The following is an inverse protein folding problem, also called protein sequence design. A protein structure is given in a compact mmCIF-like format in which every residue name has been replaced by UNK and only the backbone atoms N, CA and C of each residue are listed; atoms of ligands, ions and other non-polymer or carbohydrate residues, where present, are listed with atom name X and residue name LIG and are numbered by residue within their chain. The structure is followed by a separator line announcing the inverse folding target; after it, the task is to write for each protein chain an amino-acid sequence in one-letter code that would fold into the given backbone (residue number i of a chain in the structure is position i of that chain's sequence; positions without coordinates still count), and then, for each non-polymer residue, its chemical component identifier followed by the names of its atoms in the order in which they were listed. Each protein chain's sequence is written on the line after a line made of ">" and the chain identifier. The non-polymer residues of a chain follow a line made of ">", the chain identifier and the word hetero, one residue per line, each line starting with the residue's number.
data_IF_753246445788
#
_entry.id   IF_753246445788
#
_cell.length_a   1.000
_cell.length_b   1.000
_cell.length_c   1.000
_cell.angle_alpha   90.00
_cell.angle_beta   90.00
_cell.angle_gamma   90.00
#
_symmetry.space_group_name_H-M   'P 1'
#
loop_
_entity.id
_entity.type
_entity.pdbx_description
1 polymer ?
#
# COMPACT_ATOMS: atom_id res chain seq x y z
N UNK A 1 3.58 19.85 -19.06
CA UNK A 1 3.81 18.24 -18.72
C UNK A 1 2.65 18.53 -17.06
N UNK A 2 1.17 18.13 -17.42
CA UNK A 2 0.84 17.62 -16.72
C UNK A 2 0.37 16.23 -16.17
N UNK A 3 0.84 16.10 -14.83
CA UNK A 3 0.82 14.97 -14.20
C UNK A 3 -0.86 14.08 -13.55
N UNK A 4 -1.12 13.09 -13.99
CA UNK A 4 -2.40 12.67 -13.07
C UNK A 4 -2.21 11.14 -12.77
N UNK A 5 -2.37 11.27 -11.07
CA UNK A 5 -1.99 10.36 -10.54
C UNK A 5 -3.51 9.25 -10.31
N UNK A 6 -3.32 7.82 -10.59
CA UNK A 6 -4.31 7.25 -10.07
C UNK A 6 -4.05 7.03 -8.71
N UNK A 7 -5.31 6.92 -7.77
CA UNK A 7 -5.85 6.94 -6.71
C UNK A 7 -5.68 5.43 -6.59
N UNK A 8 -5.68 4.55 -6.93
CA UNK A 8 -5.24 3.09 -6.11
C UNK A 8 -3.27 2.95 -6.28
N UNK A 9 -3.25 3.98 -6.68
CA UNK A 9 -1.32 3.60 -6.64
C UNK A 9 -1.06 3.51 -5.53
N UNK A 10 0.17 2.15 -5.50
CA UNK A 10 0.98 2.35 -4.29
C UNK A 10 0.17 1.13 -3.46
N UNK A 11 0.60 0.78 -2.29
CA UNK A 11 0.57 -0.44 -1.72
C UNK A 11 -1.14 -0.84 -0.94
N UNK A 12 -1.33 -1.82 -1.74
CA UNK A 12 -2.53 -2.49 -1.15
C UNK A 12 -2.83 -2.92 0.28
N UNK A 13 -3.75 -3.31 0.88
CA UNK A 13 -4.23 -3.90 2.08
C UNK A 13 -3.21 -4.82 2.60
N UNK A 14 -3.01 -5.90 1.61
CA UNK A 14 -2.38 -7.24 2.14
C UNK A 14 -0.39 -6.67 2.19
N UNK A 15 -0.07 -6.34 1.03
CA UNK A 15 1.49 -5.75 0.96
C UNK A 15 1.61 -4.68 2.62
N UNK A 16 0.71 -3.84 2.51
CA UNK A 16 1.25 -2.78 4.15
C UNK A 16 0.68 -3.55 5.32
N UNK A 17 0.17 -4.74 5.61
CA UNK A 17 -0.05 -5.57 6.71
C UNK A 17 0.97 -6.65 6.38
N UNK A 18 1.70 -7.35 5.79
CA UNK A 18 2.78 -7.86 5.56
C UNK A 18 4.17 -6.90 6.14
N UNK A 19 4.11 -6.47 5.23
CA UNK A 19 5.33 -4.99 6.21
C UNK A 19 5.04 -4.48 7.58
N UNK A 20 4.02 -4.28 7.73
CA UNK A 20 4.34 -3.88 8.98
C UNK A 20 3.96 -5.09 10.09
N UNK A 21 3.78 -6.22 9.73
CA UNK A 21 4.12 -7.56 10.82
C UNK A 21 5.56 -7.50 10.85
N UNK A 22 6.47 -7.32 9.62
CA UNK A 22 7.91 -8.12 9.19
C UNK A 22 8.39 -6.28 10.60
N UNK A 23 7.98 -5.58 10.08
CA UNK A 23 8.56 -4.12 11.13
C UNK A 23 8.27 -4.59 12.41
N UNK A 24 6.84 -4.79 12.68
CA UNK A 24 6.96 -4.74 14.27
C UNK A 24 7.59 -6.53 14.95
N UNK A 25 8.07 -7.50 13.88
CA UNK A 25 8.59 -8.35 14.38
C UNK A 25 10.15 -8.12 14.83
N UNK A 26 10.75 -6.70 13.87
CA UNK A 26 12.26 -6.00 14.72
C UNK A 26 12.21 -5.66 15.76
N UNK A 27 11.28 -5.41 16.11
CA UNK A 27 11.21 -4.50 18.06
C UNK A 27 11.25 -6.43 18.83
N UNK A 28 11.11 -7.34 18.48
CA UNK A 28 11.40 -8.55 19.37
C UNK A 28 12.54 -8.94 19.16
N UNK A 29 13.14 -9.84 20.64
CA UNK A 29 14.34 -10.87 19.91
C UNK A 29 14.49 -11.68 18.95
N UNK A 30 15.85 -11.67 18.97
CA UNK A 30 16.25 -12.40 17.74
C UNK A 30 16.20 -11.69 15.70
N UNK A 31 16.65 -13.25 15.72
CA UNK A 31 16.81 -12.58 14.14
C UNK A 31 15.51 -12.56 13.49
N UNK A 32 15.34 -12.55 12.42
CA UNK A 32 13.88 -12.14 11.74
C UNK A 32 14.28 -12.50 10.41
N UNK A 33 13.50 -13.67 9.44
CA UNK A 33 13.89 -13.51 8.29
C UNK A 33 12.28 -13.65 7.18
N UNK A 34 12.21 -13.43 6.62
CA UNK A 34 11.53 -13.63 5.15
C UNK A 34 11.58 -14.98 4.45
N UNK A 35 10.47 -16.04 4.63
CA UNK A 35 10.50 -17.15 3.64
C UNK A 35 10.27 -16.55 1.94
N UNK A 36 11.58 -16.05 0.97
CA UNK A 36 11.42 -15.56 -0.02
C UNK A 36 11.07 -13.99 -0.07
N UNK A 37 11.09 -13.41 -1.00
CA UNK A 37 10.77 -11.92 -1.14
C UNK A 37 9.50 -11.45 -0.38
N UNK A 38 9.40 -11.06 0.64
CA UNK A 38 7.98 -10.36 1.27
C UNK A 38 7.35 -10.07 0.57
N UNK A 39 7.53 -8.93 -0.77
CA UNK A 39 6.38 -8.73 -1.62
C UNK A 39 7.48 -8.50 -2.67
N UNK A 40 7.22 -8.40 -4.34
CA UNK A 40 8.02 -8.35 -4.97
C UNK A 40 8.18 -6.57 -5.80
N UNK A 41 8.90 -5.98 -4.99
CA UNK A 41 9.44 -4.54 -5.30
C UNK A 41 10.91 -4.51 -4.62
N UNK A 42 12.16 -4.81 -5.15
CA UNK A 42 13.26 -4.61 -4.69
C UNK A 42 13.85 -3.70 -3.72
N UNK A 43 13.21 -2.20 -3.89
CA UNK A 43 13.54 -0.88 -3.21
C UNK A 43 13.01 -1.42 -1.66
N UNK A 44 11.38 -2.41 -1.80
CA UNK A 44 10.85 -2.72 -0.28
C UNK A 44 11.46 -3.15 0.14
N UNK A 45 12.37 -4.93 -0.25
CA UNK A 45 12.63 -5.38 0.25
C UNK A 45 14.05 -4.79 0.92
N UNK A 46 15.44 -3.91 -0.09
CA UNK A 46 15.84 -3.66 0.33
C UNK A 46 15.94 -2.51 1.70
N UNK A 47 14.87 -1.87 1.70
CA UNK A 47 14.58 -0.96 3.16
C UNK A 47 14.08 -2.57 4.20
N UNK A 48 13.63 -2.92 4.02
CA UNK A 48 13.56 -4.26 4.83
C UNK A 48 14.75 -4.75 5.47
N UNK A 49 16.07 -5.19 4.70
CA UNK A 49 17.41 -5.38 4.84
C UNK A 49 18.23 -4.41 5.58
N UNK A 50 17.73 -2.97 5.39
CA UNK A 50 18.56 -2.12 6.01
C UNK A 50 18.20 -2.21 7.44
N UNK A 51 16.65 -2.28 7.89
CA UNK A 51 16.40 -2.77 9.12
C UNK A 51 16.32 -4.02 9.92
N UNK A 52 17.15 -4.97 9.19
CA UNK A 52 17.32 -6.07 10.01
C UNK A 52 16.51 -7.05 9.36
N UNK A 53 15.36 -7.75 8.41
CA UNK A 53 14.84 -8.59 7.99
C UNK A 53 15.71 -9.16 6.82
N UNK A 54 16.41 -10.37 7.48
CA UNK A 54 16.82 -10.88 6.20
C UNK A 54 15.73 -11.81 4.88
N UNK A 55 16.18 -11.94 3.99
CA UNK A 55 15.30 -12.97 2.82
C UNK A 55 16.28 -13.99 3.04
N UNK A 56 15.40 -15.21 2.97
CA UNK A 56 16.21 -16.81 2.69
C UNK A 56 15.07 -17.65 1.88
N UNK A 57 16.20 -18.17 1.17
CA UNK A 57 15.23 -19.08 -0.17
C UNK A 57 15.59 -20.56 0.17
N UNK A 58 15.47 -20.93 1.56
CA UNK A 58 15.70 -22.37 1.99
C UNK A 58 16.11 -22.20 3.82
N UNK A 59 15.81 -23.01 4.23
CA UNK A 59 15.59 -23.38 5.68
C UNK A 59 17.11 -24.28 6.03
N UNK A 60 18.07 -23.60 6.61
CA UNK A 60 19.04 -24.31 6.76
C UNK A 60 19.65 -24.39 8.16
N UNK A 61 20.20 -25.67 8.51
CA UNK A 61 20.10 -26.02 10.05
C UNK A 61 20.41 -25.20 11.11
N UNK A 62 21.27 -24.12 10.78
CA UNK A 62 21.87 -22.92 11.81
C UNK A 62 20.89 -22.10 12.02
N UNK A 63 19.36 -21.95 11.33
CA UNK A 63 18.81 -20.82 11.21
C UNK A 63 18.28 -20.73 12.77
N UNK A 64 18.45 -19.64 13.61
CA UNK A 64 17.05 -19.52 14.66
C UNK A 64 16.70 -17.93 14.67
N UNK A 65 15.17 -18.49 15.24
CA UNK A 65 14.62 -16.82 15.46
C UNK A 65 13.30 -16.53 14.53
N UNK A 66 12.79 -16.11 14.10
CA UNK A 66 11.64 -15.38 13.46
C UNK A 66 11.75 -15.73 12.26
N UNK A 67 10.61 -16.50 11.41
CA UNK A 67 10.36 -16.59 10.12
C UNK A 67 8.66 -15.82 9.55
N UNK A 68 9.07 -14.75 8.97
CA UNK A 68 7.50 -13.86 8.00
C UNK A 68 7.51 -14.39 7.00
N UNK A 69 5.85 -15.60 6.69
CA UNK A 69 5.44 -16.04 5.53
C UNK A 69 5.34 -14.26 4.77
N UNK A 70 6.11 -14.62 3.17
CA UNK A 70 5.39 -13.50 2.39
C UNK A 70 3.43 -13.18 2.33
N UNK A 71 3.50 -12.15 1.79
CA UNK A 71 2.19 -11.86 1.58
C UNK A 71 1.32 -12.74 0.54
N UNK A 72 2.02 -13.41 -0.33
CA UNK A 72 1.56 -14.42 -1.45
C UNK A 72 1.24 -15.86 -0.36
N UNK A 73 1.59 -16.08 0.57
CA UNK A 73 1.30 -17.15 1.33
C UNK A 73 3.21 -18.22 0.74
N UNK A 74 2.31 -19.57 1.09
CA UNK A 74 3.68 -20.45 1.02
C UNK A 74 2.68 -21.84 1.06
N UNK A 75 2.98 -22.98 0.72
CA UNK A 75 2.32 -24.78 0.49
C UNK A 75 2.57 -25.00 2.15
N UNK A 76 1.26 -25.79 3.03
CA UNK A 76 1.18 -26.73 3.64
C UNK A 76 2.81 -27.50 4.18
N UNK A 77 3.60 -27.82 3.09
CA UNK A 77 4.93 -28.60 3.32
C UNK A 77 6.10 -27.51 3.61
N UNK A 78 5.86 -26.65 3.32
CA UNK A 78 6.60 -25.85 3.44
C UNK A 78 6.75 -24.56 5.14
N UNK A 79 5.45 -24.47 5.47
CA UNK A 79 4.69 -24.41 6.76
C UNK A 79 5.47 -25.26 7.52
N UNK A 80 5.43 -26.74 7.31
CA UNK A 80 5.24 -28.06 8.16
C UNK A 80 6.68 -28.07 8.20
N UNK A 81 7.77 -27.71 7.36
CA UNK A 81 9.08 -27.61 7.24
C UNK A 81 9.83 -26.41 8.08
N UNK A 82 9.27 -25.41 8.60
CA UNK A 82 9.43 -24.33 9.14
C UNK A 82 9.39 -24.80 10.85
N UNK A 83 8.05 -25.28 11.07
CA UNK A 83 7.67 -25.53 12.33
C UNK A 83 9.01 -26.53 12.69
N UNK A 84 9.02 -27.65 12.13
CA UNK A 84 9.85 -28.83 12.40
C UNK A 84 11.34 -28.26 13.07
N UNK A 85 11.55 -27.16 12.20
CA UNK A 85 13.03 -26.78 12.37
C UNK A 85 12.76 -25.51 13.67
N UNK A 86 12.01 -25.59 14.67
CA UNK A 86 11.64 -24.85 15.71
C UNK A 86 11.80 -23.62 15.50
N UNK A 87 11.65 -23.07 14.24
CA UNK A 87 11.17 -21.64 14.17
C UNK A 87 9.77 -21.33 14.60
N UNK A 88 10.11 -19.97 14.91
CA UNK A 88 8.79 -18.95 15.33
C UNK A 88 7.90 -18.30 13.80
N UNK A 89 6.83 -18.95 13.76
CA UNK A 89 6.20 -18.27 12.55
C UNK A 89 5.51 -17.07 12.44
N UNK A 90 5.67 -15.94 11.90
CA UNK A 90 4.59 -14.99 11.66
C UNK A 90 4.39 -14.93 10.17
N UNK A 91 2.47 -15.22 10.42
CA UNK A 91 2.43 -15.51 9.12
C UNK A 91 1.40 -14.41 8.54
N UNK A 92 2.34 -13.70 7.65
CA UNK A 92 1.72 -12.37 6.72
C UNK A 92 1.06 -12.75 5.32
N UNK A 93 0.47 -13.93 5.48
CA UNK A 93 -0.01 -14.32 4.32
C UNK A 93 -1.72 -13.22 3.87
N UNK A 94 -1.72 -12.60 2.84
CA UNK A 94 -2.87 -11.73 2.25
C UNK A 94 -4.15 -12.39 2.68
N UNK A 95 -4.85 -12.45 3.78
CA UNK A 95 -6.52 -12.72 3.68
C UNK A 95 -6.99 -12.66 2.32
N UNK A 96 -6.91 -12.35 1.57
CA UNK A 96 -7.73 -12.69 0.04
C UNK A 96 -6.73 -13.96 -0.71
N UNK A 97 -5.64 -14.34 -0.44
CA UNK A 97 -4.61 -15.88 -0.72
C UNK A 97 -5.27 -16.51 -0.10
N UNK A 98 -5.17 -16.45 1.63
CA UNK A 98 -5.88 -17.46 2.56
C UNK A 98 -7.12 -17.91 1.88
N UNK A 99 -8.03 -17.00 2.00
CA UNK A 99 -9.54 -17.24 0.99
C UNK A 99 -9.42 -18.23 -0.13
N UNK A 100 -8.21 -18.23 -1.08
CA UNK A 100 -8.25 -19.08 -1.88
C UNK A 100 -7.75 -20.28 -1.53
N UNK A 101 -6.51 -20.45 -0.70
CA UNK A 101 -6.33 -22.01 -0.34
C UNK A 101 -7.11 -22.10 0.59
N UNK A 102 -8.22 -21.86 1.04
CA UNK A 102 -9.02 -22.18 1.75
C UNK A 102 -10.78 -22.64 0.53
N UNK A 103 -10.68 -22.22 -0.60
CA UNK A 103 -11.32 -22.46 -1.44
C UNK A 103 -10.70 -23.71 -2.26
N UNK A 104 -9.77 -23.66 -2.36
CA UNK A 104 -8.64 -24.72 -2.87
C UNK A 104 -8.86 -26.45 -2.33
N UNK A 105 -8.70 -26.09 -0.95
CA UNK A 105 -8.41 -27.15 -0.20
C UNK A 105 -9.76 -27.61 -0.13
N UNK A 106 -10.93 -26.96 0.02
CA UNK A 106 -12.40 -27.58 -0.07
C UNK A 106 -12.91 -28.39 -1.04
N UNK A 107 -12.47 -27.55 -1.99
CA UNK A 107 -13.27 -28.68 -3.39
C UNK A 107 -12.25 -29.44 -3.91
N UNK A 108 -10.87 -29.81 -3.67
CA UNK A 108 -10.13 -30.90 -3.83
C UNK A 108 -10.59 -32.25 -3.18
N UNK A 109 -10.70 -31.62 -1.81
CA UNK A 109 -11.49 -32.84 -0.96
C UNK A 109 -13.05 -33.15 -1.26
N UNK A 110 -13.68 -32.21 -1.86
CA UNK A 110 -15.00 -32.62 -2.54
C UNK A 110 -14.67 -33.46 -3.95
N UNK A 111 -13.39 -33.82 -4.70
CA UNK A 111 -13.03 -34.24 -5.27
C UNK A 111 -12.67 -33.28 -6.65
N UNK A 112 -12.62 -32.83 -6.78
CA UNK A 112 -12.80 -31.35 -7.71
C UNK A 112 -11.15 -31.46 -8.20
N UNK A 113 -11.21 -31.15 -9.16
CA UNK A 113 -9.60 -31.29 -10.04
C UNK A 113 -9.58 -29.68 -10.37
N UNK A 114 -8.27 -29.15 -9.31
CA UNK A 114 -7.85 -27.64 -9.59
C UNK A 114 -7.67 -26.59 -10.60
N UNK A 115 -8.14 -26.23 -11.10
CA UNK A 115 -7.70 -25.55 -12.23
C UNK A 115 -7.06 -23.75 -12.11
N UNK A 116 -5.90 -23.61 -11.57
CA UNK A 116 -5.39 -22.09 -11.19
C UNK A 116 -5.40 -21.55 -12.32
N UNK A 117 -5.48 -19.82 -12.57
CA UNK A 117 -5.08 -19.22 -13.78
C UNK A 117 -4.67 -18.35 -13.09
N UNK A 118 -2.77 -18.62 -13.64
CA UNK A 118 -2.00 -17.65 -13.09
C UNK A 118 -0.62 -18.61 -14.03
N UNK A 119 0.17 -17.41 -13.54
CA UNK A 119 1.81 -17.25 -13.65
C UNK A 119 2.02 -18.59 -13.05
N UNK A 120 2.64 -19.69 -13.92
CA UNK A 120 3.08 -20.99 -13.05
C UNK A 120 4.30 -20.72 -12.06
N UNK A 121 5.12 -20.26 -12.32
CA UNK A 121 6.68 -19.75 -11.52
C UNK A 121 6.27 -18.81 -10.44
N UNK A 122 5.17 -18.22 -10.41
CA UNK A 122 4.60 -17.07 -9.42
C UNK A 122 4.41 -17.70 -8.04
N UNK A 123 5.51 -17.24 -7.00
CA UNK A 123 4.87 -17.35 -5.64
C UNK A 123 3.82 -17.48 -4.92
N UNK A 124 2.64 -17.09 -5.33
CA UNK A 124 1.21 -16.85 -4.59
C UNK A 124 0.71 -18.72 -5.76
N UNK A 125 0.91 -18.69 -6.98
CA UNK A 125 0.32 -19.85 -7.60
C UNK A 125 0.97 -21.27 -7.28
N UNK A 126 2.54 -21.01 -7.25
CA UNK A 126 3.28 -22.42 -6.35
C UNK A 126 2.50 -22.67 -4.98
N UNK A 127 2.35 -21.58 -3.89
CA UNK A 127 1.86 -22.16 -2.81
C UNK A 127 0.55 -22.26 -2.77
N UNK A 128 -0.56 -21.89 -3.80
CA UNK A 128 -1.86 -22.26 -4.06
C UNK A 128 -1.52 -24.09 -4.53
N UNK A 129 -1.28 -24.12 -5.21
CA UNK A 129 -0.71 -25.57 -5.64
C UNK A 129 -0.32 -26.92 -4.41
N UNK A 130 -0.24 -25.98 -3.27
CA UNK A 130 0.22 -26.98 -2.37
C UNK A 130 -0.83 -27.17 -2.06
N UNK A 131 -2.12 -26.76 -2.27
CA UNK A 131 -3.78 -26.91 -0.89
C UNK A 131 -4.56 -27.90 -1.99
N UNK A 132 -3.63 -28.47 -3.23
CA UNK A 132 -4.76 -28.81 -4.06
C UNK A 132 -5.03 -30.82 -3.73
N UNK A 133 -3.79 -31.16 -3.37
CA UNK A 133 -3.60 -32.38 -2.94
C UNK A 133 -2.75 -33.09 -3.90
N UNK A 134 -2.37 -32.76 -5.01
CA UNK A 134 -1.93 -33.39 -6.14
C UNK A 134 -2.74 -33.04 -7.10
N UNK A 135 -4.13 -32.27 -7.36
CA UNK A 135 -5.13 -32.28 -7.83
C UNK A 135 -4.73 -31.26 -8.66
N UNK A 136 -3.91 -30.15 -8.85
CA UNK A 136 -3.63 -29.14 -9.08
C UNK A 136 -3.28 -29.08 -10.32
N UNK A 137 -3.39 -28.21 -11.25
CA UNK A 137 -3.14 -27.59 -12.77
C UNK A 137 -2.85 -26.05 -12.74
N UNK A 138 -1.92 -25.48 -13.76
CA UNK A 138 -1.99 -24.02 -13.69
C UNK A 138 -2.43 -24.18 -15.54
N UNK A 139 -2.56 -22.70 -15.47
CA UNK A 139 -3.38 -22.55 -17.34
C UNK A 139 -2.97 -21.53 -17.21
N UNK A 140 -2.37 -20.52 -17.94
CA UNK A 140 -2.03 -19.24 -18.04
C UNK A 140 -2.13 -18.51 -19.48
N UNK A 141 -2.91 -19.68 -20.46
CA UNK A 141 -3.56 -19.50 -21.66
C UNK A 141 -4.63 -20.42 -21.94
N UNK A 142 -5.27 -19.66 -23.12
CA UNK A 142 -6.52 -20.61 -23.60
C UNK A 142 -5.81 -21.76 -23.94
N UNK A 143 -5.03 -21.29 -24.80
CA UNK A 143 -4.21 -22.46 -25.99
C UNK A 143 -3.97 -23.90 -25.07
N UNK A 144 -3.45 -23.55 -23.56
CA UNK A 144 -3.22 -24.20 -22.64
C UNK A 144 -4.02 -25.12 -21.87
N UNK A 145 -5.53 -24.85 -21.88
CA UNK A 145 -6.77 -25.10 -21.62
C UNK A 145 -6.54 -26.86 -22.83
N UNK A 146 -6.54 -26.88 -23.84
CA UNK A 146 -6.82 -28.07 -24.28
C UNK A 146 -5.39 -28.93 -24.04
N UNK A 147 -4.29 -28.97 -23.18
CA UNK A 147 -3.25 -29.40 -23.07
C UNK A 147 -4.04 -30.22 -21.39
N UNK A 148 -5.04 -30.03 -21.01
CA UNK A 148 -5.90 -30.45 -19.92
C UNK A 148 -6.00 -31.82 -20.02
N UNK A 149 -6.29 -32.67 -19.33
CA UNK A 149 -6.56 -34.27 -19.15
C UNK A 149 -7.83 -34.18 -19.62
N UNK A 150 -8.68 -35.03 -20.56
CA UNK A 150 -9.92 -35.31 -21.01
C UNK A 150 -10.72 -36.05 -19.94
N UNK A 151 -10.01 -36.51 -19.09
CA UNK A 151 -10.42 -38.27 -18.48
C UNK A 151 -11.20 -37.01 -16.99
N UNK A 152 -11.23 -35.35 -16.53
CA UNK A 152 -11.20 -35.22 -15.57
C UNK A 152 -12.71 -34.73 -15.68
N UNK A 153 -13.96 -35.00 -14.95
CA UNK A 153 -15.23 -34.95 -14.70
C UNK A 153 -15.18 -33.51 -14.17
N UNK A 154 -14.88 -33.17 -12.75
CA UNK A 154 -14.92 -32.30 -12.45
C UNK A 154 -14.07 -31.61 -12.01
N UNK A 155 -14.01 -29.77 -12.20
CA UNK A 155 -12.83 -29.05 -12.42
C UNK A 155 -13.61 -27.92 -11.33
N UNK A 156 -12.25 -27.31 -10.37
CA UNK A 156 -12.67 -25.93 -9.78
C UNK A 156 -11.60 -25.48 -10.62
N UNK A 157 -12.30 -23.81 -10.88
CA UNK A 157 -11.15 -23.20 -11.82
C UNK A 157 -11.18 -21.88 -10.51
N UNK A 158 -10.14 -21.47 -10.14
CA UNK A 158 -10.06 -20.49 -9.44
C UNK A 158 -8.56 -19.46 -9.97
N UNK A 159 -8.54 -17.91 -9.72
CA UNK A 159 -7.33 -17.10 -10.35
C UNK A 159 -6.22 -16.55 -9.18
N UNK A 160 -5.26 -16.69 -9.65
CA UNK A 160 -4.24 -16.08 -8.82
C UNK A 160 -4.83 -14.89 -8.50
N UNK A 161 -4.40 -13.89 -7.34
CA UNK A 161 -5.26 -12.30 -6.82
C UNK A 161 -5.13 -11.26 -7.89
N UNK A 162 -3.85 -11.70 -8.71
CA UNK A 162 -3.05 -10.62 -9.27
C UNK A 162 -3.79 -10.53 -10.78
N UNK A 163 -4.41 -11.96 -11.54
CA UNK A 163 -4.58 -11.85 -12.71
C UNK A 163 -5.44 -11.22 -12.90
N UNK A 164 -5.46 -10.90 -14.91
CA UNK A 164 -5.94 -10.01 -15.56
C UNK A 164 -7.58 -10.64 -15.52
N UNK A 165 -8.70 -9.78 -15.50
CA UNK A 165 -10.12 -10.33 -15.57
C UNK A 165 -10.44 -10.71 -16.48
N UNK A 166 -10.10 -10.08 -17.95
CA UNK A 166 -10.93 -10.18 -19.40
C UNK A 166 -9.93 -11.90 -19.46
N UNK A 167 -8.91 -12.06 -19.35
CA UNK A 167 -8.21 -12.74 -19.73
C UNK A 167 -8.34 -14.16 -18.53
N UNK A 168 -8.79 -14.20 -17.43
CA UNK A 168 -9.62 -15.08 -16.83
C UNK A 168 -11.49 -15.37 -17.20
N UNK A 169 -11.76 -14.33 -17.02
CA UNK A 169 -12.82 -14.78 -17.40
C UNK A 169 -13.17 -16.14 -19.81
N UNK A 170 -12.33 -15.46 -20.15
CA UNK A 170 -12.07 -16.34 -21.47
C UNK A 170 -11.47 -17.73 -21.17
N UNK A 171 -10.76 -17.48 -20.63
CA UNK A 171 -10.66 -18.95 -20.08
C UNK A 171 -11.02 -19.61 -19.31
N UNK A 172 -12.24 -19.37 -18.18
CA UNK A 172 -12.77 -20.11 -17.88
C UNK A 172 -13.82 -20.20 -18.68
N UNK A 173 -14.45 -19.67 -19.50
CA UNK A 173 -15.93 -19.82 -20.38
C UNK A 173 -14.81 -20.93 -21.58
N UNK A 174 -14.03 -21.35 -21.99
CA UNK A 174 -13.22 -22.16 -22.55
C UNK A 174 -12.88 -23.47 -21.70
N UNK A 175 -12.96 -23.33 -20.52
CA UNK A 175 -13.36 -24.67 -19.19
C UNK A 175 -14.48 -25.09 -19.15
N UNK A 176 -15.56 -24.24 -19.40
CA UNK A 176 -16.70 -24.44 -18.92
C UNK A 176 -17.07 -25.76 -19.97
N UNK A 177 -16.77 -25.22 -21.50
CA UNK A 177 -17.36 -25.91 -22.51
C UNK A 177 -16.61 -27.22 -22.92
N UNK A 178 -15.63 -27.38 -22.09
CA UNK A 178 -14.54 -28.54 -22.19
C UNK A 178 -15.00 -29.90 -21.71
N UNK A 179 -15.29 -29.37 -20.09
CA UNK A 179 -15.38 -29.97 -19.06
C UNK A 179 -16.96 -29.99 -18.79
N UNK A 180 -17.64 -31.35 -17.95
CA UNK A 180 -18.76 -31.38 -17.85
C UNK A 180 -19.64 -30.95 -16.74
N UNK A 181 -18.53 -31.04 -15.49
CA UNK A 181 -18.90 -30.27 -14.32
C UNK A 181 -18.06 -29.28 -13.90
N UNK A 182 -18.33 -28.51 -14.03
CA UNK A 182 -17.12 -27.14 -13.82
C UNK A 182 -17.57 -25.30 -12.53
N UNK A 183 -17.05 -25.91 -11.72
CA UNK A 183 -17.79 -24.52 -10.62
C UNK A 183 -16.05 -23.49 -10.37
N UNK A 184 -16.55 -22.27 -10.57
CA UNK A 184 -15.65 -21.04 -11.22
C UNK A 184 -15.79 -19.96 -10.18
N UNK A 185 -14.80 -19.76 -9.23
CA UNK A 185 -14.45 -18.84 -8.27
C UNK A 185 -13.82 -18.08 -9.08
N UNK A 186 -14.34 -16.45 -9.00
CA UNK A 186 -13.55 -15.24 -9.10
C UNK A 186 -12.91 -14.80 -8.29
N UNK A 187 -11.87 -15.40 -7.91
CA UNK A 187 -10.29 -14.97 -6.96
C UNK A 187 -9.72 -13.78 -6.90
N UNK A 188 -10.09 -12.91 -8.05
CA UNK A 188 -9.33 -11.75 -8.38
C UNK A 188 -9.24 -10.96 -7.21
N UNK A 189 -8.32 -10.21 -6.76
CA UNK A 189 -8.51 -8.95 -5.46
C UNK A 189 -9.26 -8.06 -6.11
N UNK A 190 -10.23 -7.22 -5.44
CA UNK A 190 -10.90 -6.09 -5.98
C UNK A 190 -9.95 -5.14 -6.32
N UNK A 191 -8.85 -5.13 -5.17
CA UNK A 191 -8.00 -3.80 -5.21
C UNK A 191 -6.95 -4.30 -6.63
N UNK A 192 -6.79 -5.30 -6.96
CA UNK A 192 -6.52 -5.43 -8.75
C UNK A 192 -7.69 -5.29 -9.67
N UNK A 193 -8.92 -5.23 -9.33
CA UNK A 193 -9.81 -5.27 -10.47
C UNK A 193 -9.88 -3.42 -10.53
N UNK A 194 -10.07 -3.30 -9.67
CA UNK A 194 -9.84 -1.71 -9.19
C UNK A 194 -8.99 -0.91 -9.93
N UNK A 195 -7.52 -1.19 -9.79
CA UNK A 195 -6.43 -0.72 -9.94
C UNK A 195 -6.47 -1.05 -11.73
N UNK A 196 -6.67 -2.65 -12.58
CA UNK A 196 -7.04 -2.36 -13.37
C UNK A 196 -7.76 -1.35 -14.21
N UNK A 197 -9.04 -1.46 -14.09
CA UNK A 197 -10.15 -0.32 -14.50
C UNK A 197 -9.79 1.26 -14.12
N UNK A 198 -9.21 1.77 -12.95
CA UNK A 198 -8.27 3.17 -13.25
C UNK A 198 -7.43 3.78 -14.25
N UNK A 199 -6.76 2.07 -14.48
CA UNK A 199 -5.11 1.98 -15.51
C UNK A 199 -5.94 2.68 -16.75
N UNK A 200 -6.84 1.87 -17.32
CA UNK A 200 -7.47 1.32 -18.52
C UNK A 200 -8.45 3.03 -18.43
N UNK A 201 -8.89 3.69 -17.85
CA UNK A 201 -9.75 4.65 -18.05
C UNK A 201 -8.60 6.33 -17.47
N UNK A 202 -7.71 6.16 -17.00
CA UNK A 202 -6.33 7.19 -17.38
C UNK A 202 -5.98 7.17 -17.99
N UNK A 203 -5.50 5.73 -18.63
CA UNK A 203 -4.75 5.83 -20.00
C UNK A 203 -5.73 6.43 -21.28
N UNK A 204 -6.70 6.05 -21.30
CA UNK A 204 -7.57 6.40 -22.30
C UNK A 204 -7.74 8.04 -22.49
N UNK A 205 -6.81 9.32 -21.28
CA UNK A 205 -7.01 10.48 -21.29
C UNK A 205 -5.93 11.26 -21.00
N UNK A 206 -5.09 10.86 -21.09
CA UNK A 206 -3.36 11.55 -21.01
C UNK A 206 -2.72 10.65 -22.47
N UNK A 207 -1.47 11.24 -22.84
CA UNK A 207 -0.80 11.29 -23.41
C UNK A 207 0.20 10.01 -23.44
N UNK A 208 0.61 9.84 -22.17
CA UNK A 208 1.47 8.32 -22.04
C UNK A 208 1.25 8.14 -20.16
N UNK A 209 1.45 6.79 -19.85
CA UNK A 209 1.27 6.50 -18.89
C UNK A 209 3.02 5.94 -18.06
N UNK A 210 2.89 6.41 -17.19
CA UNK A 210 3.85 5.65 -16.30
C UNK A 210 3.45 4.83 -14.95
N UNK A 211 3.81 3.63 -15.26
CA UNK A 211 3.50 2.46 -14.40
C UNK A 211 4.96 2.21 -13.59
N UNK A 212 4.39 2.50 -11.88
CA UNK A 212 5.73 2.44 -11.13
C UNK A 212 5.59 0.68 -10.52
N UNK A 213 7.04 0.21 -10.40
CA UNK A 213 7.12 -1.34 -9.70
C UNK A 213 7.97 -2.30 -10.35
N UNK A 214 8.06 -2.95 -9.72
CA UNK A 214 9.13 -3.92 -9.78
C UNK A 214 8.71 -4.98 -11.13
N UNK A 215 9.32 -5.45 -11.61
CA UNK A 215 9.56 -5.86 -12.95
C UNK A 215 8.90 -7.39 -13.16
N UNK A 216 9.06 -7.59 -11.26
CA UNK A 216 8.89 -9.40 -11.17
C UNK A 216 7.45 -9.13 -10.50
N UNK A 217 6.58 -8.05 -10.59
CA UNK A 217 5.87 -8.06 -9.68
C UNK A 217 4.70 -7.90 -11.37
N UNK A 218 4.24 -9.29 -10.90
CA UNK A 218 2.65 -9.59 -11.86
C UNK A 218 1.64 -8.73 -11.98
N UNK A 219 1.32 -8.41 -10.59
CA UNK A 219 0.13 -6.78 -10.73
C UNK A 219 0.70 -5.89 -11.46
N UNK A 220 2.06 -5.49 -11.62
CA UNK A 220 2.66 -4.40 -12.35
C UNK A 220 2.76 -4.43 -13.60
N UNK A 221 3.43 -5.60 -13.62
CA UNK A 221 3.31 -6.28 -15.52
C UNK A 221 1.93 -5.80 -16.29
N UNK A 222 0.87 -6.98 -15.73
CA UNK A 222 -0.58 -6.38 -15.94
C UNK A 222 -1.41 -5.08 -16.43
N UNK A 223 -0.36 -4.18 -15.28
CA UNK A 223 -0.85 -2.99 -15.01
C UNK A 223 -0.17 -2.05 -16.77
N UNK A 224 1.39 -2.35 -16.86
CA UNK A 224 1.64 -1.84 -17.95
C UNK A 224 1.19 -2.43 -19.25
N UNK A 225 0.88 -4.07 -19.34
CA UNK A 225 -0.09 -4.07 -20.35
C UNK A 225 -1.21 -3.97 -21.04
N UNK A 226 -2.36 -3.69 -19.84
CA UNK A 226 -3.59 -3.33 -20.01
C UNK A 226 -3.24 -1.70 -20.62
N UNK A 227 -2.40 -1.20 -19.92
CA UNK A 227 -2.41 0.14 -20.35
C UNK A 227 -1.72 0.51 -21.67
N UNK A 228 -0.78 -0.28 -22.08
CA UNK A 228 -0.34 -0.73 -23.46
C UNK A 228 -1.69 -0.96 -24.52
N UNK A 229 -2.25 -1.74 -23.71
CA UNK A 229 -3.29 -2.41 -24.94
C UNK A 229 -4.53 -1.34 -25.36
N UNK A 230 -4.19 -0.40 -24.48
CA UNK A 230 -5.61 1.11 -25.04
C UNK A 230 -4.55 1.95 -26.15
N UNK A 231 -3.67 1.68 -26.57
CA UNK A 231 -2.90 2.22 -27.32
C UNK A 231 -2.08 3.26 -26.97
N UNK A 232 -1.85 4.04 -25.84
CA UNK A 232 -1.31 4.96 -25.05
C UNK A 232 -0.32 4.17 -24.58
N UNK A 233 0.72 5.49 -24.94
CA UNK A 233 2.52 4.92 -24.93
C UNK A 233 2.50 4.94 -23.15
N UNK A 234 3.18 3.62 -23.10
CA UNK A 234 3.67 3.36 -21.58
C UNK A 234 4.82 3.09 -21.70
N UNK A 235 5.41 3.51 -20.06
CA UNK A 235 6.96 3.30 -19.43
C UNK A 235 6.45 2.60 -18.40
N UNK A 236 6.97 1.72 -18.08
CA UNK A 236 6.94 0.61 -16.96
C UNK A 236 8.56 1.14 -16.31
N UNK A 237 8.21 1.78 -15.20
CA UNK A 237 9.49 1.94 -14.49
C UNK A 237 9.71 1.20 -13.14
N UNK A 238 10.99 0.93 -12.49
CA UNK A 238 10.91 0.53 -11.11
C UNK A 238 11.54 2.05 -10.33
N UNK A 239 12.19 2.83 -10.92
CA UNK A 239 13.02 4.22 -10.21
C UNK A 239 12.94 5.65 -11.16
N UNK A 240 13.01 6.47 -11.00
CA UNK A 240 12.71 7.92 -11.30
C UNK A 240 14.25 7.93 -12.07
N UNK A 241 15.01 7.01 -12.20
CA UNK A 241 16.09 7.48 -13.11
C UNK A 241 16.33 6.59 -14.47
N UNK A 242 15.32 5.79 -14.43
CA UNK A 242 14.79 4.83 -15.51
C UNK A 242 13.64 5.97 -16.60
N UNK A 243 13.21 7.05 -16.06
CA UNK A 243 12.65 7.99 -17.39
C UNK A 243 13.47 8.42 -17.97
N UNK A 244 13.35 8.27 -19.16
CA UNK A 244 13.79 9.48 -20.60
C UNK A 244 13.27 9.72 -20.45
N UNK A 245 13.88 11.57 -20.62
CA UNK A 245 12.97 12.87 -20.70
C UNK A 245 12.94 13.01 -22.38
N UNK A 246 13.23 12.80 -23.08
CA UNK A 246 13.14 12.41 -24.73
C UNK A 246 12.05 11.67 -25.37
N UNK A 247 11.87 10.32 -24.20
CA UNK A 247 10.18 9.79 -24.53
C UNK A 247 9.42 10.60 -24.31
N UNK A 248 9.49 11.43 -23.32
CA UNK A 248 8.32 12.03 -22.24
C UNK A 248 7.85 13.78 -22.89
N UNK A 249 9.25 13.83 -23.99
CA UNK A 249 9.05 15.12 -24.25
C UNK A 249 7.84 15.56 -25.39
N UNK A 250 7.45 14.54 -25.59
CA UNK A 250 5.69 14.89 -26.58
C UNK A 250 4.50 14.40 -25.79
N UNK A 251 4.27 13.85 -24.68
CA UNK A 251 3.61 14.21 -23.45
C UNK A 251 2.78 15.32 -23.05
N UNK A 252 1.98 15.91 -23.71
CA UNK A 252 1.64 17.04 -22.56
C UNK A 252 1.06 16.79 -20.79
N UNK A 253 0.22 15.65 -21.40
CA UNK A 253 -0.39 14.73 -19.31
C UNK A 253 -0.04 13.30 -19.87
N UNK A 254 0.64 13.42 -18.53
CA UNK A 254 0.98 12.09 -17.95
C UNK A 254 0.17 11.46 -16.99
N UNK A 255 -0.37 10.35 -17.16
CA UNK A 255 -0.98 9.08 -16.19
C UNK A 255 -0.03 8.67 -15.51
N UNK A 256 0.24 8.15 -14.02
CA UNK A 256 0.97 8.27 -13.34
C UNK A 256 0.22 6.53 -12.43
N UNK A 257 0.85 5.37 -12.39
CA UNK A 257 -0.18 4.19 -11.51
C UNK A 257 0.81 3.56 -11.00
N UNK A 258 1.13 2.78 -10.30
CA UNK A 258 1.80 1.96 -9.28
C UNK A 258 1.22 0.60 -9.45
N UNK A 259 1.99 -0.02 -9.32
CA UNK A 259 1.95 -2.11 -8.38
C UNK A 259 1.28 -1.85 -6.78
N UNK A 260 1.13 -2.90 -7.25
CA UNK A 260 0.24 -3.08 -5.26
C UNK A 260 1.27 -3.23 -4.24
N UNK A 261 2.90 -3.37 -4.34
CA UNK A 261 3.87 -3.61 -3.99
C UNK A 261 4.98 -2.50 -4.19
N UNK A 262 4.28 -1.16 -4.39
CA UNK A 262 4.88 0.29 -4.69
C UNK A 262 4.92 0.94 -3.86
N UNK A 263 5.75 1.06 -2.84
CA UNK A 263 6.05 2.16 -1.76
C UNK A 263 5.40 4.02 -2.15
N UNK A 264 4.67 4.44 -1.12
CA UNK A 264 4.07 5.57 -1.68
C UNK A 264 5.53 6.90 -1.98
N UNK A 265 6.49 6.77 -1.31
CA UNK A 265 7.79 6.97 -1.57
C UNK A 265 8.35 6.72 -2.87
N UNK A 266 8.87 6.14 -3.59
CA UNK A 266 8.90 5.94 -4.83
C UNK A 266 7.96 6.38 -5.82
N UNK A 267 6.52 6.45 -5.79
CA UNK A 267 5.47 7.13 -6.85
C UNK A 267 5.82 8.75 -6.57
N UNK A 268 6.17 9.34 -5.34
CA UNK A 268 6.61 10.59 -5.31
C UNK A 268 7.58 10.89 -6.11
N UNK A 269 9.01 10.39 -5.56
CA UNK A 269 9.92 10.66 -6.99
C UNK A 269 10.07 10.76 -8.23
N UNK A 270 8.89 9.46 -8.42
CA UNK A 270 8.68 9.27 -9.90
C UNK A 270 8.10 10.93 -10.58
N UNK A 271 6.88 11.41 -9.59
CA UNK A 271 6.00 12.43 -10.31
C UNK A 271 7.05 13.64 -9.75
N UNK A 272 7.54 14.05 -8.99
CA UNK A 272 8.70 14.54 -8.56
C UNK A 272 9.75 14.51 -9.97
N UNK A 273 10.14 14.26 -10.20
CA UNK A 273 11.00 13.77 -11.42
C UNK A 273 10.26 14.43 -12.77
N UNK A 274 9.11 13.80 -13.21
CA UNK A 274 8.07 14.30 -14.00
C UNK A 274 7.78 15.61 -14.31
N UNK A 275 7.70 16.17 -12.73
CA UNK A 275 7.36 17.68 -12.94
C UNK A 275 8.66 18.40 -12.69
N UNK A 276 9.43 18.36 -12.06
CA UNK A 276 10.91 18.48 -12.46
C UNK A 276 11.32 18.47 -13.87
N UNK A 277 11.34 18.20 -14.67
CA UNK A 277 11.37 17.68 -16.03
C UNK A 277 10.55 19.16 -16.95
N UNK A 278 9.19 19.64 -16.02
CA UNK A 278 8.94 20.85 -16.71
C UNK A 278 9.10 21.60 -16.27
N UNK A 279 9.45 21.93 -14.97
CA UNK A 279 10.14 22.82 -14.14
C UNK A 279 11.34 24.17 -14.83
N UNK A 280 11.82 23.30 -15.37
CA UNK A 280 12.76 23.80 -17.02
C UNK A 280 12.64 24.99 -17.94
N UNK A 281 10.97 24.89 -18.16
CA UNK A 281 10.22 25.64 -18.78
C UNK A 281 9.66 26.90 -18.25
N UNK A 282 8.95 26.48 -17.05
CA UNK A 282 8.42 27.51 -15.92
C UNK A 282 8.87 28.80 -15.54
N UNK A 283 7.92 29.96 -15.36
CA UNK A 283 8.61 31.12 -14.81
C UNK A 283 9.24 31.17 -13.51
N UNK A 284 10.03 31.63 -13.04
CA UNK A 284 10.61 31.86 -11.62
C UNK A 284 9.66 32.33 -10.60
N UNK A 285 8.00 33.21 -10.90
CA UNK A 285 7.04 33.70 -10.11
C UNK A 285 6.35 32.11 -9.61
N UNK A 286 6.05 31.37 -10.83
CA UNK A 286 5.50 30.38 -11.04
C UNK A 286 6.27 29.02 -9.44
N UNK A 287 7.35 29.14 -9.90
CA UNK A 287 8.55 28.45 -8.95
C UNK A 287 8.40 29.01 -7.51
N UNK A 288 8.27 30.02 -6.93
CA UNK A 288 8.16 30.69 -6.00
C UNK A 288 6.64 30.22 -4.92
N UNK A 289 5.68 30.26 -6.18
CA UNK A 289 3.99 30.35 -5.43
C UNK A 289 3.87 28.32 -5.57
N UNK A 290 4.77 27.42 -6.32
CA UNK A 290 4.71 26.64 -5.98
C UNK A 290 5.03 25.73 -4.43
N UNK A 291 6.40 26.67 -4.26
CA UNK A 291 7.59 26.42 -3.42
C UNK A 291 6.65 26.57 -2.03
N UNK A 292 6.32 27.65 -1.90
CA UNK A 292 5.73 28.06 -1.10
C UNK A 292 4.39 27.53 -0.65
N UNK A 293 3.30 26.97 -1.59
CA UNK A 293 2.18 26.30 -1.34
C UNK A 293 2.71 24.56 -0.98
N UNK A 294 3.87 24.42 -1.45
CA UNK A 294 4.99 23.52 -0.97
C UNK A 294 4.72 23.35 0.60
N UNK A 295 5.60 24.23 1.18
CA UNK A 295 5.46 24.49 2.15
C UNK A 295 4.78 24.15 3.13
N UNK A 296 3.37 25.45 2.87
CA UNK A 296 1.76 25.26 3.76
C UNK A 296 1.69 24.03 3.96
N UNK A 297 1.87 22.96 3.13
CA UNK A 297 1.29 21.63 2.57
C UNK A 297 1.86 20.85 4.14
N UNK A 298 3.35 20.82 3.57
CA UNK A 298 4.26 19.99 4.36
C UNK A 298 4.08 20.49 5.78
N UNK A 299 4.22 21.43 6.16
CA UNK A 299 4.20 22.11 7.50
C UNK A 299 2.54 22.15 8.13
N UNK A 300 2.30 21.39 7.31
CA UNK A 300 0.25 21.32 8.14
C UNK A 300 -0.37 22.46 8.37
N UNK A 301 0.17 23.84 8.39
CA UNK A 301 0.06 25.37 8.47
C UNK A 301 -1.83 25.45 8.06
N UNK A 302 -2.12 24.85 6.42
CA UNK A 302 -3.09 25.10 6.21
C UNK A 302 -4.05 24.34 6.86
N UNK A 303 -4.02 22.77 7.10
CA UNK A 303 -4.55 22.03 8.13
C UNK A 303 -5.02 22.80 9.42
N UNK A 304 -4.01 23.55 10.41
CA UNK A 304 -4.26 24.10 11.25
C UNK A 304 -5.46 25.77 11.13
N UNK A 305 -4.74 26.31 9.66
CA UNK A 305 -5.62 27.27 9.69
C UNK A 305 -7.38 26.70 9.13
N UNK A 306 -7.33 25.77 8.83
CA UNK A 306 -8.69 24.92 8.39
C UNK A 306 -9.60 24.96 9.64
N UNK A 307 -9.08 24.33 10.59
CA UNK A 307 -9.60 23.65 12.22
C UNK A 307 -9.90 25.49 12.56
N UNK A 308 -9.34 26.36 12.46
CA UNK A 308 -9.76 27.66 13.31
C UNK A 308 -10.96 28.30 12.16
N UNK A 309 -11.10 28.21 10.85
CA UNK A 309 -11.87 28.50 10.02
C UNK A 309 -13.45 27.83 10.46
N UNK A 310 -13.12 26.76 10.60
CA UNK A 310 -14.14 25.77 10.99
C UNK A 310 -14.65 25.86 12.21
N UNK A 311 -13.69 26.26 13.43
CA UNK A 311 -14.27 26.84 14.67
C UNK A 311 -15.23 27.66 14.24
N UNK A 312 -14.43 29.10 13.68
CA UNK A 312 -15.06 30.56 13.64
C UNK A 312 -16.66 30.07 12.84
N UNK A 313 -16.24 29.33 11.83
CA UNK A 313 -18.08 29.09 11.35
C UNK A 313 -19.03 28.24 12.15
N UNK A 314 -18.28 27.18 12.85
CA UNK A 314 -19.34 26.93 13.82
C UNK A 314 -19.90 27.54 15.20
N UNK A 315 -19.16 28.61 15.28
CA UNK A 315 -20.32 29.96 16.10
C UNK A 315 -21.03 30.56 15.25
N UNK A 316 -20.84 31.15 14.55
CA UNK A 316 -21.44 31.35 13.34
C UNK A 316 -23.03 30.73 13.10
N UNK A 317 -22.76 30.08 12.72
CA UNK A 317 -23.82 28.27 12.39
C UNK A 317 -24.87 28.67 13.83
N UNK A 318 -24.03 28.52 15.30
CA UNK A 318 -24.24 28.48 16.55
C UNK A 318 -25.32 29.71 17.11
N UNK A 319 -24.95 31.06 16.60
CA UNK A 319 -25.43 32.43 16.50
C UNK A 319 -24.53 32.33 17.93
N UNK A 320 -23.67 32.58 18.46
CA UNK A 320 -22.63 32.75 18.80
C UNK A 320 -21.48 33.76 18.55
N UNK A 321 -21.47 35.01 19.06
CA UNK A 321 -20.15 35.71 18.23
C UNK A 321 -18.69 34.83 18.55
N UNK A 322 -18.10 35.28 16.76
CA UNK A 322 -17.23 34.28 16.99
C UNK A 322 -15.66 35.65 17.60
N UNK A 323 -14.96 34.81 18.11
CA UNK A 323 -13.80 35.59 18.71
C UNK A 323 -12.52 34.80 18.15
N UNK A 324 -11.43 35.71 17.98
CA UNK A 324 -10.63 35.26 17.50
C UNK A 324 -9.53 33.87 18.64
N UNK A 325 -9.99 34.27 20.04
CA UNK A 325 -9.31 33.04 20.67
C UNK A 325 -9.76 31.64 20.29
N UNK A 326 -11.33 32.24 19.83
CA UNK A 326 -11.66 30.21 19.31
C UNK A 326 -10.90 29.79 18.10
N UNK A 327 -10.69 30.62 16.92
CA UNK A 327 -9.86 30.62 15.80
C UNK A 327 -8.03 30.09 16.17
N UNK A 328 -7.94 30.54 17.27
CA UNK A 328 -6.55 30.16 17.62
C UNK A 328 -6.46 28.92 18.71
N UNK A 329 -7.11 28.82 19.20
CA UNK A 329 -7.33 27.64 20.38
C UNK A 329 -7.15 26.28 19.33
N UNK A 330 -8.45 26.42 18.43
CA UNK A 330 -8.36 25.48 17.33
C UNK A 330 -7.14 25.04 16.35
N UNK A 331 -6.64 26.07 15.84
CA UNK A 331 -6.10 25.91 14.81
C UNK A 331 -4.27 25.64 15.60
N UNK A 332 -3.99 26.47 16.32
CA UNK A 332 -3.16 25.90 17.49
C UNK A 332 -3.23 24.09 18.44
N UNK A 333 -4.07 23.61 18.20
CA UNK A 333 -4.21 22.83 19.02
C UNK A 333 -4.05 21.46 18.01
N UNK A 334 -4.93 21.77 16.49
CA UNK A 334 -4.94 20.40 15.53
C UNK A 334 -3.02 20.92 14.87
N UNK A 335 -2.47 22.22 14.92
CA UNK A 335 -1.67 22.51 14.54
C UNK A 335 -0.41 21.60 15.24
N UNK A 336 -0.06 21.36 16.40
CA UNK A 336 0.52 20.73 17.64
C UNK A 336 0.28 19.32 17.89
N UNK A 337 -0.90 19.02 17.81
CA UNK A 337 -1.02 17.34 17.70
C UNK A 337 -0.45 17.23 16.23
N UNK A 338 -0.92 17.25 15.31
CA UNK A 338 -0.31 16.74 14.15
C UNK A 338 1.34 16.68 13.94
N UNK A 339 2.03 17.89 14.22
CA UNK A 339 3.27 17.83 14.13
C UNK A 339 3.60 16.78 15.27
N UNK A 340 3.19 16.87 16.69
CA UNK A 340 3.99 15.79 17.35
C UNK A 340 3.49 14.44 17.19
N UNK A 341 2.39 14.35 16.58
CA UNK A 341 2.47 12.54 16.04
C UNK A 341 3.00 12.14 15.34
N UNK A 342 3.62 13.37 14.47
CA UNK A 342 4.66 13.21 13.24
C UNK A 342 6.27 12.56 14.44
N UNK A 343 6.52 13.37 15.22
CA UNK A 343 7.50 12.86 16.09
C UNK A 343 7.28 11.59 17.06
N UNK A 344 5.80 11.48 17.46
CA UNK A 344 6.41 9.91 17.68
C UNK A 344 5.94 8.67 17.06
N UNK A 345 5.76 8.85 15.97
CA UNK A 345 5.64 7.94 14.86
C UNK A 345 6.66 7.89 13.80
N UNK A 346 7.70 8.48 13.90
CA UNK A 346 8.91 9.09 12.76
C UNK A 346 8.97 7.91 12.08
N UNK A 347 9.17 6.62 12.58
CA UNK A 347 9.65 5.72 11.42
C UNK A 347 8.72 5.48 10.27
N UNK A 348 7.45 5.25 10.85
CA UNK A 348 6.41 5.02 9.78
C UNK A 348 5.89 6.54 9.30
N UNK A 349 6.43 7.56 9.46
CA UNK A 349 6.48 9.07 8.31
C UNK A 349 7.51 8.69 7.85
N UNK A 350 8.54 8.20 7.72
CA UNK A 350 9.64 7.80 6.97
C UNK A 350 9.08 7.20 6.28
N UNK A 351 8.66 5.83 6.24
CA UNK A 351 7.96 5.37 5.31
C UNK A 351 7.17 5.34 4.35
N UNK A 352 6.00 6.21 5.31
CA UNK A 352 4.65 6.89 4.25
C UNK A 352 5.18 7.84 3.72
N UNK A 353 5.75 8.67 3.99
CA UNK A 353 6.14 9.67 3.27
C UNK A 353 7.74 10.36 3.65
N UNK A 354 8.63 10.23 2.85
CA UNK A 354 10.06 10.36 3.29
C UNK A 354 10.06 11.77 2.91
N UNK A 355 9.47 12.21 1.74
CA UNK A 355 9.79 14.21 1.38
C UNK A 355 9.35 15.24 2.42
N UNK A 356 8.31 14.74 3.30
CA UNK A 356 7.51 15.09 4.35
C UNK A 356 8.77 15.18 5.80
N UNK A 357 8.79 13.87 6.12
CA UNK A 357 10.26 12.94 6.78
C UNK A 357 11.47 14.15 6.40
N UNK A 358 12.11 14.04 5.82
CA UNK A 358 13.32 15.13 5.38
C UNK A 358 12.70 16.41 5.53
N UNK A 359 11.67 17.01 5.62
CA UNK A 359 11.45 18.41 5.95
C UNK A 359 11.42 18.87 7.33
N UNK A 360 10.75 17.90 7.88
CA UNK A 360 10.92 17.76 9.51
C UNK A 360 11.77 17.97 9.64
N UNK A 361 13.27 16.60 9.76
CA UNK A 361 14.37 17.04 10.32
C UNK A 361 15.21 17.72 10.11
N UNK A 362 14.82 18.42 8.77
CA UNK A 362 16.07 19.24 8.37
C UNK A 362 15.55 20.77 9.10
N UNK A 363 14.56 20.45 9.77
CA UNK A 363 13.79 21.85 10.63
C UNK A 363 13.09 21.89 12.19
N UNK A 364 13.62 20.38 12.49
CA UNK A 364 13.59 19.79 13.74
C UNK A 364 13.46 20.77 14.99
N UNK A 365 14.41 21.71 15.42
CA UNK A 365 14.14 22.33 16.04
C UNK A 365 13.26 23.61 15.43
N UNK A 366 12.89 24.03 14.80
CA UNK A 366 11.99 25.09 14.56
C UNK A 366 10.81 24.69 14.90
N UNK A 367 10.20 23.16 14.45
CA UNK A 367 8.96 22.52 14.50
C UNK A 367 9.15 22.49 16.03
N UNK A 368 10.08 21.95 17.10
CA UNK A 368 9.61 22.04 18.50
C UNK A 368 9.37 23.15 18.85
N UNK A 369 9.88 24.45 18.55
CA UNK A 369 9.60 25.65 18.90
C UNK A 369 8.35 26.03 18.87
N UNK A 370 7.91 25.63 17.56
CA UNK A 370 6.49 25.82 17.09
C UNK A 370 5.28 25.03 17.81
N UNK A 371 5.81 23.98 18.26
CA UNK A 371 4.60 23.16 18.83
C UNK A 371 4.59 24.08 20.42
N UNK A 372 5.91 23.58 20.80
CA UNK A 372 5.75 24.00 22.62
C UNK A 372 4.98 25.86 22.56
N UNK A 373 4.97 26.44 21.34
CA UNK A 373 4.23 27.98 21.30
C UNK A 373 2.71 27.62 21.06
N UNK A 374 2.78 26.61 20.37
CA UNK A 374 1.07 26.32 19.77
C UNK A 374 0.23 25.34 20.81
N UNK A 375 0.86 24.78 21.86
CA UNK A 375 0.73 24.22 23.25
C UNK A 375 0.40 25.19 24.33
N UNK A 376 0.81 26.11 24.57
CA UNK A 376 1.20 26.60 25.48
C UNK A 376 -0.16 28.13 24.70
N UNK A 377 -0.35 28.66 23.65
CA UNK A 377 -1.28 29.30 23.36
C UNK A 377 -2.64 28.70 23.12
N UNK A 378 -2.80 27.17 23.07
CA UNK A 378 -4.07 26.37 23.18
C UNK A 378 -4.49 26.48 24.57
N UNK A 379 -3.53 26.34 25.48
CA UNK A 379 -3.82 26.23 26.89
C UNK A 379 -4.09 27.42 27.40
N UNK A 380 -3.24 28.31 26.89
CA UNK A 380 -3.58 30.36 27.86
C UNK A 380 -4.73 30.58 27.25
N UNK A 381 -5.21 30.18 26.16
CA UNK A 381 -6.33 31.43 25.74
C UNK A 381 -7.25 29.85 26.26
N UNK A 382 -7.47 28.64 26.50
CA UNK A 382 -8.43 27.87 26.77
C UNK A 382 -9.05 28.51 28.29
N UNK A 383 -8.00 28.30 29.15
CA UNK A 383 -7.75 28.71 30.93
C UNK A 383 -8.54 30.18 30.92
N UNK A 384 -8.03 31.34 29.79
CA UNK A 384 -8.84 32.75 29.77
C UNK A 384 -10.28 32.39 29.21
N UNK A 385 -10.81 31.42 28.28
CA UNK A 385 -12.46 30.95 28.60
C UNK A 385 -12.83 30.81 29.74
N UNK A 386 -12.41 29.97 30.77
CA UNK A 386 -12.45 29.30 31.37
C UNK A 386 -12.10 27.57 32.07
N UNK A 387 -12.71 27.67 33.17
CA UNK A 387 -11.21 26.19 33.82
C UNK A 387 -12.36 24.78 33.39
N UNK A 388 -13.53 24.80 32.50
CA UNK A 388 -14.37 23.73 31.81
C UNK A 388 -13.87 23.77 30.37
N UNK A 389 -13.73 24.74 29.60
CA UNK A 389 -12.79 24.69 28.48
C UNK A 389 -11.43 23.97 28.26
N UNK A 390 -10.43 24.77 29.60
CA UNK A 390 -9.36 24.09 30.03
C UNK A 390 -9.32 22.71 30.12
N UNK A 391 -9.71 22.30 31.17
CA UNK A 391 -9.69 20.87 31.24
C UNK A 391 -10.43 20.13 29.83
N UNK A 392 -11.49 20.43 29.78
CA UNK A 392 -12.05 19.76 28.02
C UNK A 392 -10.60 19.62 27.44
N UNK A 393 -10.14 20.61 27.26
CA UNK A 393 -8.99 20.73 26.66
C UNK A 393 -7.34 20.02 26.46
N UNK A 394 -7.56 19.96 28.11
CA UNK A 394 -6.40 18.40 28.32
C UNK A 394 -6.90 17.28 28.41
N UNK A 395 -8.11 17.07 28.37
CA UNK A 395 -8.27 15.61 28.40
C UNK A 395 -8.69 15.29 26.94
N UNK A 396 -8.55 16.06 25.84
CA UNK A 396 -8.68 15.52 24.56
C UNK A 396 -7.25 15.33 23.63
N UNK A 397 -6.52 16.20 24.51
CA UNK A 397 -4.99 16.62 24.35
C UNK A 397 -4.22 15.44 24.77
N UNK A 398 -4.58 14.75 25.80
CA UNK A 398 -4.77 13.28 26.72
C UNK A 398 -5.08 12.10 25.64
N UNK A 399 -6.24 12.41 25.76
CA UNK A 399 -6.60 11.20 24.75
C UNK A 399 -5.77 10.95 23.19
N UNK A 400 -5.55 12.14 22.93
CA UNK A 400 -5.03 12.35 21.13
C UNK A 400 -3.73 11.33 21.59
N UNK A 401 -2.83 11.98 22.52
CA UNK A 401 -1.70 11.43 22.81
C UNK A 401 -1.85 9.65 22.95
N UNK A 402 -2.61 9.23 23.93
CA UNK A 402 -2.68 7.97 24.30
C UNK A 402 -3.72 6.86 22.78
N UNK A 403 -3.97 7.33 21.95
CA UNK A 403 -3.98 6.94 20.59
C UNK A 403 -2.83 6.85 19.59
N UNK A 404 -2.13 8.06 19.78
CA UNK A 404 -0.64 7.69 19.01
C UNK A 404 0.28 7.37 19.58
N UNK A 405 0.47 7.14 21.00
CA UNK A 405 1.49 5.90 21.62
C UNK A 405 1.03 4.33 21.39
N UNK A 406 -0.08 3.98 20.50
CA UNK A 406 -0.41 3.04 20.41
C UNK A 406 -0.25 1.91 21.81
N UNK A 407 -0.56 2.45 22.87
CA UNK A 407 -0.75 1.79 24.01
C UNK A 407 -2.06 0.84 24.24
N UNK A 408 -2.92 1.01 23.45
CA UNK A 408 -4.06 0.00 23.20
C UNK A 408 -3.62 -1.11 22.56
N UNK A 409 -3.78 -2.54 23.51
CA UNK A 409 -3.22 -3.35 23.57
C UNK A 409 -4.02 -3.98 21.77
N UNK A 410 -3.34 -4.45 21.11
CA UNK A 410 -3.78 -5.05 19.70
C UNK A 410 -4.95 -5.76 20.14
N UNK A 411 -5.28 -6.46 20.62
CA UNK A 411 -6.58 -7.04 20.67
C UNK A 411 -7.83 -6.51 20.87
N UNK A 412 -7.41 -5.11 21.51
CA UNK A 412 -8.74 -4.45 21.56
C UNK A 412 -8.84 -3.30 20.30
N UNK A 413 -7.43 -3.14 19.74
CA UNK A 413 -7.55 -2.17 18.94
C UNK A 413 -8.15 -2.91 17.17
N UNK A 414 -8.05 -4.34 17.10
CA UNK A 414 -9.08 -4.87 16.06
C UNK A 414 -10.22 -5.11 16.17
N UNK A 415 -11.22 -4.42 17.63
CA UNK A 415 -12.27 -4.68 18.00
C UNK A 415 -13.11 -2.99 16.97
N UNK A 416 -12.58 -2.60 17.14
CA UNK A 416 -12.80 -0.88 16.40
C UNK A 416 -12.48 -0.93 14.90
N UNK A 417 -12.09 -1.58 14.41
CA UNK A 417 -11.71 -1.43 12.75
C UNK A 417 -12.52 -2.37 11.51
N UNK A 418 -13.83 -2.85 12.62
CA UNK A 418 -14.81 -3.51 12.08
C UNK A 418 -16.40 -2.28 11.70
#
# INVERSE_FOLDING_TARGET
>A
MRVRLAKTAGFCMGVRRAIDIALDAINGEGNIYTYGPLVHNPQAIEMLNSKGVKVINGLHDSLSGTVVIRAHGISPKEQAEIKQKGLKILDATCPRVIKVQSIIKRQAKEGYHIVIVGDKEHPEVIGLLGFSFDKGMVVSSIEEVDQLPSDIEKVCVVAQTTQDTLKFTKISENIRERFPEVIVFNTICDSTSKRQKEAIHLAKKVDGMVIIGGRNSGNTRRLAEISESTGTQTFHVETEGELDPNKLADCHTIGVTAGASTPNWMINRVVDRIESLQKRQSSVFSRLWSDSLGFLVKSNIYVAFGAGCLSYVSCLLQGITPRLSYFLIAGSYVFSMHILYYFIDKEAARYNDPGRAEFYERHEGIFITLIILSVFTSLFLSFEMGRGVFVFLIIISLLGLIYGIKIIPKSLWNMFQY
#
